data_IF_299976579723
#
_entry.id   IF_299976579723
#
_cell.length_a   1.000
_cell.length_b   1.000
_cell.length_c   1.000
_cell.angle_alpha   90.00
_cell.angle_beta   90.00
_cell.angle_gamma   90.00
#
_symmetry.space_group_name_H-M   'P 1'
#
loop_
_entity.id
_entity.type
_entity.pdbx_description
1 polymer ?
#
# COMPACT_ATOMS: atom_id res chain seq x y z
N UNK A 1 27.86 28.63 -6.25
CA UNK A 1 27.09 28.60 -5.24
C UNK A 1 26.00 28.05 -5.95
N UNK A 2 25.41 26.89 -6.06
CA UNK A 2 24.40 26.66 -7.16
C UNK A 2 22.90 26.98 -6.04
N UNK A 3 22.42 27.54 -6.48
CA UNK A 3 20.68 27.94 -6.28
C UNK A 3 20.36 26.97 -5.55
N UNK A 4 19.37 26.83 -4.71
CA UNK A 4 18.37 25.67 -4.35
C UNK A 4 17.40 26.40 -5.47
N UNK A 5 17.27 26.17 -6.77
CA UNK A 5 16.10 26.32 -7.25
C UNK A 5 15.50 24.96 -7.03
N UNK A 6 14.01 25.55 -6.91
CA UNK A 6 12.73 24.32 -6.59
C UNK A 6 12.39 23.71 -8.28
N UNK A 7 12.90 22.79 -7.92
CA UNK A 7 12.10 21.89 -9.63
C UNK A 7 10.91 22.09 -9.21
N UNK A 8 10.48 21.93 -10.33
CA UNK A 8 8.94 21.89 -10.78
C UNK A 8 8.33 21.33 -11.98
N UNK A 9 8.05 20.17 -11.93
CA UNK A 9 7.32 19.81 -13.21
C UNK A 9 7.07 20.72 -14.34
N UNK A 10 7.32 20.42 -15.56
CA UNK A 10 6.35 21.31 -16.95
C UNK A 10 5.12 20.19 -17.37
N UNK A 11 3.94 20.46 -17.12
CA UNK A 11 2.44 19.71 -18.04
C UNK A 11 1.70 20.64 -18.76
N UNK A 12 1.25 19.54 -19.65
CA UNK A 12 0.42 20.59 -20.88
C UNK A 12 -0.92 20.80 -20.11
N UNK A 13 -0.95 22.49 -20.49
CA UNK A 13 -2.33 22.86 -20.21
C UNK A 13 -3.62 21.75 -20.80
N UNK A 14 -4.93 21.42 -19.29
CA UNK A 14 -6.24 21.14 -20.76
C UNK A 14 -6.69 21.75 -21.66
N UNK A 15 -6.84 23.14 -21.85
CA UNK A 15 -7.14 24.39 -22.52
C UNK A 15 -6.69 23.76 -24.40
N UNK A 16 -7.95 24.18 -25.07
CA UNK A 16 -7.77 23.51 -26.47
C UNK A 16 -6.12 24.90 -27.01
N UNK A 17 -5.96 25.15 -26.87
CA UNK A 17 -4.76 26.46 -26.52
C UNK A 17 -3.57 25.59 -25.48
N UNK A 18 -2.88 24.12 -26.04
CA UNK A 18 -2.22 23.18 -25.38
C UNK A 18 -0.45 24.36 -25.02
N UNK A 19 -0.53 24.78 -24.08
CA UNK A 19 0.50 25.59 -23.72
C UNK A 19 1.21 24.77 -22.56
N UNK A 20 2.68 24.74 -22.61
CA UNK A 20 3.45 24.02 -21.21
C UNK A 20 3.21 25.16 -20.01
N UNK A 21 2.87 24.41 -19.05
CA UNK A 21 2.61 25.37 -17.52
C UNK A 21 3.31 24.41 -16.62
N UNK A 22 3.52 25.16 -15.56
CA UNK A 22 4.29 24.72 -14.17
C UNK A 22 3.10 24.23 -13.62
N UNK A 23 3.65 22.43 -12.94
CA UNK A 23 2.60 21.45 -12.49
C UNK A 23 2.80 21.80 -10.52
N UNK A 24 1.89 21.50 -10.12
CA UNK A 24 2.19 21.40 -8.67
C UNK A 24 3.50 20.43 -8.38
N UNK A 25 3.81 19.21 -8.77
CA UNK A 25 4.63 18.20 -8.35
C UNK A 25 4.64 17.44 -9.84
N UNK A 26 5.72 16.28 -9.64
CA UNK A 26 6.05 15.18 -10.51
C UNK A 26 4.76 13.81 -10.18
N UNK A 27 4.80 13.30 -11.56
CA UNK A 27 3.74 12.51 -11.09
C UNK A 27 4.67 10.81 -11.01
N UNK A 28 4.25 9.77 -9.98
CA UNK A 28 4.39 8.83 -9.53
C UNK A 28 5.16 7.84 -10.68
N UNK A 29 4.35 7.95 -12.24
CA UNK A 29 5.27 7.37 -13.12
C UNK A 29 6.85 7.81 -13.46
N UNK A 30 6.50 9.19 -13.22
CA UNK A 30 7.43 10.14 -13.62
C UNK A 30 9.11 9.79 -13.04
N UNK A 31 8.37 9.67 -11.35
CA UNK A 31 9.65 9.22 -10.53
C UNK A 31 10.05 7.53 -10.93
N UNK A 32 9.26 6.96 -11.00
CA UNK A 32 9.30 5.03 -11.39
C UNK A 32 10.56 5.03 -12.17
N UNK A 33 10.48 6.06 -13.46
CA UNK A 33 11.27 5.85 -14.90
C UNK A 33 12.23 6.77 -14.68
N UNK A 34 12.20 7.43 -13.84
CA UNK A 34 13.35 8.16 -13.54
C UNK A 34 14.31 7.67 -11.91
N UNK A 35 14.12 6.44 -12.02
CA UNK A 35 14.19 5.41 -10.79
C UNK A 35 14.69 5.69 -9.32
N UNK A 36 13.84 6.84 -9.00
CA UNK A 36 14.13 7.55 -7.85
C UNK A 36 13.04 7.17 -6.82
N UNK A 37 13.32 7.25 -5.27
CA UNK A 37 12.28 6.87 -4.37
C UNK A 37 11.36 8.04 -4.03
N UNK A 38 10.02 7.69 -3.51
CA UNK A 38 9.49 9.06 -3.16
C UNK A 38 10.27 9.65 -1.89
N UNK A 39 11.09 9.05 -1.16
CA UNK A 39 11.71 8.93 0.04
C UNK A 39 12.73 10.17 -0.09
N UNK A 40 13.13 10.15 -1.06
CA UNK A 40 14.73 10.78 -1.85
C UNK A 40 13.98 12.58 -2.35
N UNK A 41 13.12 12.07 -2.68
CA UNK A 41 12.35 13.32 -3.34
C UNK A 41 11.63 14.57 -2.00
N UNK A 42 10.94 13.73 -0.96
CA UNK A 42 10.78 14.16 0.37
C UNK A 42 11.68 14.31 0.87
N UNK A 43 13.14 13.99 0.69
CA UNK A 43 14.14 14.84 1.57
C UNK A 43 14.86 15.66 0.94
N UNK A 44 14.68 16.17 -0.50
CA UNK A 44 14.87 17.10 -1.30
C UNK A 44 14.27 17.76 -1.41
N UNK A 45 12.75 17.68 -1.16
CA UNK A 45 11.76 18.73 -0.56
C UNK A 45 11.05 19.10 -2.37
N UNK A 46 11.16 18.30 -3.02
CA UNK A 46 10.41 18.26 -4.11
C UNK A 46 9.00 17.66 -4.08
N UNK A 47 7.98 18.51 -4.79
CA UNK A 47 6.54 18.36 -4.68
C UNK A 47 6.46 16.99 -5.59
N UNK A 48 5.08 15.85 -4.99
CA UNK A 48 4.76 14.99 -5.68
C UNK A 48 3.14 15.23 -5.86
N UNK A 49 2.74 14.67 -7.02
CA UNK A 49 1.62 14.85 -7.76
C UNK A 49 1.13 13.22 -7.62
N UNK A 50 0.57 12.77 -6.63
CA UNK A 50 -0.16 11.21 -6.73
C UNK A 50 -0.87 10.89 -7.06
N UNK A 51 -1.88 11.98 -7.79
CA UNK A 51 -3.05 11.84 -8.47
C UNK A 51 -2.84 11.47 -10.25
N UNK A 52 -1.98 12.31 -10.64
CA UNK A 52 -1.53 12.67 -12.01
C UNK A 52 -1.31 11.71 -12.64
N UNK A 53 -1.32 10.87 -13.65
CA UNK A 53 -1.06 9.55 -14.58
C UNK A 53 -0.16 10.10 -15.54
N UNK A 54 -0.08 11.34 -16.20
CA UNK A 54 0.55 11.85 -17.48
C UNK A 54 1.84 11.28 -16.93
N UNK A 55 2.89 11.35 -18.05
CA UNK A 55 4.21 11.29 -18.11
C UNK A 55 5.15 12.12 -19.04
N UNK A 56 5.88 12.45 -18.53
CA UNK A 56 6.75 13.53 -19.56
C UNK A 56 8.36 13.48 -19.63
N UNK A 57 8.83 13.15 -20.62
CA UNK A 57 9.96 13.09 -20.88
C UNK A 57 11.24 13.81 -19.92
N UNK A 58 10.99 14.85 -20.75
CA UNK A 58 11.78 16.20 -19.90
C UNK A 58 11.63 16.35 -18.58
N UNK A 59 10.70 15.83 -18.07
CA UNK A 59 10.59 16.14 -16.49
C UNK A 59 11.63 14.40 -15.62
N UNK A 60 11.36 13.55 -16.76
CA UNK A 60 12.11 12.48 -16.18
C UNK A 60 13.33 12.85 -16.38
N UNK A 61 14.24 13.03 -17.43
CA UNK A 61 15.37 13.81 -17.37
C UNK A 61 15.76 14.69 -16.72
N UNK A 62 14.91 15.56 -16.34
CA UNK A 62 15.25 16.80 -14.98
C UNK A 62 15.14 16.07 -13.49
N UNK A 63 14.34 15.08 -13.27
CA UNK A 63 14.52 14.01 -11.95
C UNK A 63 16.31 13.01 -12.22
N UNK A 64 16.21 12.58 -12.91
CA UNK A 64 17.56 11.84 -13.40
C UNK A 64 18.91 12.67 -12.94
N UNK A 65 19.09 13.86 -13.27
CA UNK A 65 19.68 15.17 -12.77
C UNK A 65 20.24 14.93 -11.37
N UNK A 66 19.08 14.90 -10.91
CA UNK A 66 18.94 14.57 -8.99
C UNK A 66 20.14 13.73 -8.36
N UNK A 67 20.62 14.01 -7.82
CA UNK A 67 21.39 13.12 -6.92
C UNK A 67 20.83 13.37 -5.28
N UNK A 68 20.85 12.33 -4.53
CA UNK A 68 20.61 11.92 -3.61
C UNK A 68 21.38 12.49 -2.43
N UNK A 69 21.45 13.19 -1.67
CA UNK A 69 22.05 13.53 -0.41
C UNK A 69 22.14 12.25 0.75
N UNK A 70 23.45 11.49 0.76
CA UNK A 70 23.26 10.60 1.56
C UNK A 70 23.39 11.36 3.23
N UNK A 71 22.46 12.12 3.37
CA UNK A 71 22.65 12.67 4.82
C UNK A 71 22.50 11.31 5.94
N UNK A 72 23.29 10.67 6.22
CA UNK A 72 22.99 9.64 8.01
C UNK A 72 21.81 10.61 8.61
N UNK A 73 20.80 10.00 8.65
CA UNK A 73 19.60 10.62 9.60
C UNK A 73 19.84 10.50 10.72
N UNK A 74 20.26 10.95 11.57
CA UNK A 74 20.65 10.92 12.92
C UNK A 74 19.65 9.55 13.77
N UNK A 75 19.97 8.78 14.00
CA UNK A 75 19.61 7.58 15.10
C UNK A 75 18.48 8.13 15.45
N UNK A 76 17.03 8.50 16.01
CA UNK A 76 16.67 8.79 16.70
C UNK A 76 17.23 8.22 18.17
N UNK A 77 17.22 8.66 19.25
CA UNK A 77 17.55 7.61 20.15
C UNK A 77 16.21 7.04 20.48
N UNK A 78 15.81 5.96 21.25
CA UNK A 78 15.26 4.87 21.38
C UNK A 78 14.00 5.83 22.30
N UNK A 79 12.76 5.86 22.52
CA UNK A 79 12.09 6.48 23.22
C UNK A 79 12.01 6.03 24.33
N UNK A 80 12.56 6.61 25.72
CA UNK A 80 13.21 6.35 26.79
C UNK A 80 11.38 6.63 27.62
N UNK A 81 10.69 5.65 28.15
CA UNK A 81 9.08 5.53 28.75
C UNK A 81 9.89 6.16 29.90
N UNK A 82 9.64 7.41 30.15
CA UNK A 82 9.29 8.24 32.04
C UNK A 82 8.79 7.23 32.27
N UNK A 83 9.63 6.85 33.44
CA UNK A 83 8.38 6.36 34.69
C UNK A 83 7.72 7.46 35.12
N UNK A 84 5.97 7.15 34.94
CA UNK A 84 5.25 8.02 34.96
C UNK A 84 5.36 8.39 36.93
N UNK A 85 6.15 9.18 37.25
CA UNK A 85 5.97 9.56 38.78
C UNK A 85 4.30 9.72 39.30
N UNK A 86 3.93 8.78 39.89
CA UNK A 86 2.40 8.95 40.36
C UNK A 86 2.18 10.06 40.82
N UNK A 87 1.62 11.07 40.83
CA UNK A 87 1.42 11.97 41.87
C UNK A 87 0.74 11.52 43.07
N UNK A 88 0.80 12.13 44.29
CA UNK A 88 0.47 11.36 45.10
C UNK A 88 -1.51 11.49 44.56
N UNK A 89 -2.24 10.65 44.97
CA UNK A 89 -3.51 10.58 44.62
C UNK A 89 -4.30 11.63 45.58
N UNK A 90 -4.52 12.82 45.10
CA UNK A 90 -4.79 14.03 45.72
C UNK A 90 -6.17 13.97 45.86
N UNK A 91 -6.79 13.36 46.59
CA UNK A 91 -8.46 12.83 46.64
C UNK A 91 -9.43 14.61 46.29
N UNK A 92 -10.03 14.16 45.25
CA UNK A 92 -11.07 15.33 45.15
C UNK A 92 -11.90 15.68 45.94
N UNK A 93 -11.43 16.60 46.83
CA UNK A 93 -12.92 17.33 47.63
C UNK A 93 -14.03 17.59 46.95
N UNK A 94 -15.32 17.20 47.84
CA UNK A 94 -16.47 16.87 47.13
C UNK A 94 -16.95 18.16 46.64
N UNK A 95 -16.71 18.12 45.17
CA UNK A 95 -17.33 19.20 45.14
C UNK A 95 -18.88 19.96 45.20
N UNK A 96 -18.50 21.02 46.15
CA UNK A 96 -19.54 21.75 46.69
C UNK A 96 -20.66 21.92 45.35
N UNK A 97 -22.33 21.66 45.62
CA UNK A 97 -23.37 20.80 45.32
C UNK A 97 -23.26 22.32 44.47
N UNK A 98 -23.27 22.35 43.00
CA UNK A 98 -23.93 23.20 42.30
C UNK A 98 -25.16 23.69 42.41
N UNK A 99 -25.37 24.88 43.20
CA UNK A 99 -27.02 25.63 42.91
C UNK A 99 -27.27 25.02 41.40
N UNK A 100 -28.82 24.98 41.02
CA UNK A 100 -29.36 25.19 39.78
C UNK A 100 -29.48 25.91 38.98
N UNK A 101 -28.42 26.01 38.08
CA UNK A 101 -28.20 27.10 37.72
C UNK A 101 -29.60 27.27 36.17
N UNK A 102 -30.44 28.09 36.42
CA UNK A 102 -31.71 28.49 35.27
C UNK A 102 -30.92 28.11 33.91
N UNK A 103 -31.53 27.07 33.01
CA UNK A 103 -31.95 26.86 32.03
C UNK A 103 -32.12 28.27 31.00
N UNK A 104 -31.44 28.77 30.43
CA UNK A 104 -31.74 30.22 29.68
C UNK A 104 -31.78 29.34 28.07
N UNK A 105 -33.00 29.68 27.55
CA UNK A 105 -33.51 28.80 25.86
C UNK A 105 -32.61 29.78 25.33
N UNK A 106 -31.66 29.29 24.29
CA UNK A 106 -31.09 30.33 23.49
C UNK A 106 -31.57 29.53 22.09
N UNK A 107 -32.67 30.03 21.13
CA UNK A 107 -32.66 29.42 19.97
C UNK A 107 -31.26 29.91 19.14
N UNK A 108 -30.89 28.48 18.52
CA UNK A 108 -30.28 28.24 17.32
C UNK A 108 -31.36 28.26 16.49
N UNK A 109 -31.38 29.78 15.04
CA UNK A 109 -31.38 29.51 13.59
C UNK A 109 -30.93 28.46 12.82
N UNK A 110 -31.97 28.34 12.21
CA UNK A 110 -31.99 26.81 11.08
C UNK A 110 -31.40 27.74 9.62
N UNK A 111 -29.83 26.41 9.40
CA UNK A 111 -29.42 26.95 8.28
C UNK A 111 -30.22 26.12 6.83
N UNK A 112 -31.10 26.76 5.93
CA UNK A 112 -31.51 26.14 4.82
C UNK A 112 -31.08 25.12 3.92
N UNK A 113 -31.87 23.66 3.54
CA UNK A 113 -31.87 22.80 2.86
C UNK A 113 -31.69 23.81 0.80
N UNK A 114 -30.75 23.15 0.33
CA UNK A 114 -30.83 23.06 -1.12
C UNK A 114 -30.94 21.61 -1.97
N UNK A 115 -32.32 21.00 -2.23
CA UNK A 115 -32.37 20.23 -2.99
C UNK A 115 -32.43 20.86 -4.75
N UNK A 116 -31.48 20.44 -5.29
CA UNK A 116 -32.18 20.17 -6.73
C UNK A 116 -31.23 19.52 -7.93
N UNK A 117 -32.05 18.56 -8.04
CA UNK A 117 -32.23 16.88 -8.72
C UNK A 117 -31.65 17.49 -10.27
N UNK A 118 -30.44 17.00 -11.07
CA UNK A 118 -30.67 16.38 -12.70
C UNK A 118 -29.48 15.79 -12.81
N UNK A 119 -28.81 14.67 -13.60
CA UNK A 119 -29.85 13.85 -14.09
C UNK A 119 -29.03 12.43 -14.51
N UNK A 120 -29.07 11.79 -14.47
CA UNK A 120 -28.36 10.37 -15.18
C UNK A 120 -28.23 9.96 -16.33
N UNK A 121 -26.70 9.93 -17.21
CA UNK A 121 -26.01 9.55 -18.49
C UNK A 121 -25.73 8.79 -18.59
N UNK A 122 -25.57 8.02 -19.63
CA UNK A 122 -26.40 6.89 -20.09
C UNK A 122 -24.23 5.62 -19.70
N UNK A 123 -25.13 4.64 -19.24
CA UNK A 123 -24.14 3.42 -19.69
C UNK A 123 -23.33 2.92 -20.86
N UNK A 124 -21.86 3.49 -20.87
CA UNK A 124 -21.11 2.92 -22.11
C UNK A 124 -21.07 1.63 -22.17
N UNK A 125 -21.04 0.79 -22.91
CA UNK A 125 -20.68 -0.90 -23.28
C UNK A 125 -19.45 -1.28 -23.32
N UNK A 126 -19.29 -2.34 -22.23
CA UNK A 126 -18.25 -3.17 -22.15
C UNK A 126 -17.78 -4.27 -23.19
N UNK A 127 -16.54 -3.04 -23.89
CA UNK A 127 -15.88 -3.96 -24.84
C UNK A 127 -14.75 -4.79 -24.05
N UNK A 128 -15.32 -6.31 -24.09
CA UNK A 128 -14.26 -7.34 -23.51
C UNK A 128 -13.32 -6.81 -24.98
N UNK A 129 -11.61 -7.09 -24.48
CA UNK A 129 -10.83 -6.78 -24.62
C UNK A 129 -10.11 -8.58 -24.85
N UNK A 130 -10.02 -9.08 -25.91
CA UNK A 130 -9.65 -10.49 -25.83
C UNK A 130 -7.76 -10.66 -25.07
N UNK A 131 -7.71 -11.28 -24.01
CA UNK A 131 -6.27 -12.01 -24.28
C UNK A 131 -5.66 -12.53 -24.98
N UNK A 132 -4.47 -12.56 -25.37
CA UNK A 132 -3.93 -12.70 -26.30
C UNK A 132 -3.45 -14.02 -26.48
N UNK A 133 -3.80 -14.90 -26.80
CA UNK A 133 -3.01 -16.43 -27.42
C UNK A 133 -1.45 -16.42 -26.96
N UNK A 134 -0.92 -17.06 -26.06
CA UNK A 134 0.43 -17.64 -26.40
C UNK A 134 0.63 -19.25 -25.42
N UNK A 135 0.41 -19.97 -26.83
CA UNK A 135 0.32 -21.06 -26.51
C UNK A 135 1.82 -21.54 -25.71
N UNK A 136 1.85 -22.47 -24.50
CA UNK A 136 2.84 -23.08 -23.96
C UNK A 136 2.18 -24.46 -24.13
N UNK A 137 1.85 -25.16 -24.79
CA UNK A 137 1.47 -26.98 -24.26
C UNK A 137 2.42 -27.61 -23.89
N UNK A 138 1.94 -28.36 -22.90
CA UNK A 138 2.54 -29.56 -21.35
C UNK A 138 3.69 -29.86 -21.53
N UNK A 139 4.01 -31.28 -20.71
CA UNK A 139 3.16 -32.12 -20.07
C UNK A 139 2.71 -32.22 -18.67
N UNK A 140 1.73 -32.34 -17.94
CA UNK A 140 1.85 -33.73 -17.17
C UNK A 140 0.70 -33.84 -15.72
N UNK A 141 -0.38 -35.01 -16.11
CA UNK A 141 -0.89 -35.51 -14.99
C UNK A 141 -1.77 -34.61 -13.91
N UNK A 142 -2.92 -34.60 -13.62
CA UNK A 142 -3.66 -34.89 -12.42
C UNK A 142 -3.01 -34.73 -11.17
N UNK A 143 -2.03 -33.39 -11.06
CA UNK A 143 -1.47 -32.73 -9.59
C UNK A 143 -2.65 -31.96 -8.92
N UNK A 144 -2.82 -31.98 -7.68
CA UNK A 144 -3.80 -31.33 -7.19
C UNK A 144 -3.01 -30.10 -6.83
N UNK A 145 -3.53 -28.90 -7.29
CA UNK A 145 -2.81 -28.15 -6.93
C UNK A 145 -2.70 -27.53 -5.41
N UNK A 146 -1.46 -27.16 -5.27
CA UNK A 146 -1.12 -26.42 -3.76
C UNK A 146 -2.03 -25.42 -2.62
N UNK A 147 -2.68 -24.49 -3.82
CA UNK A 147 -3.60 -23.93 -3.55
C UNK A 147 -5.35 -24.44 -3.09
N UNK A 148 -5.44 -25.71 -3.34
CA UNK A 148 -6.70 -26.25 -2.53
C UNK A 148 -6.48 -26.66 -1.29
N UNK A 149 -5.01 -25.94 -1.09
CA UNK A 149 -4.70 -27.12 0.76
C UNK A 149 -5.70 -26.17 1.74
N UNK A 150 -6.21 -25.78 2.72
CA UNK A 150 -6.80 -25.04 3.59
C UNK A 150 -5.81 -24.27 4.46
N UNK A 151 -6.26 -22.80 4.07
CA UNK A 151 -5.63 -21.63 4.63
C UNK A 151 -4.11 -21.32 3.62
N UNK A 152 -3.71 -22.06 2.56
CA UNK A 152 -2.66 -21.51 1.97
C UNK A 152 -2.97 -20.90 0.73
N UNK A 153 -3.18 -19.37 1.03
CA UNK A 153 -3.07 -18.49 0.17
C UNK A 153 -2.04 -18.61 -1.11
N UNK A 154 -2.47 -17.72 -2.44
CA UNK A 154 -1.72 -17.38 -3.70
C UNK A 154 -0.41 -17.03 -3.52
N UNK A 155 0.12 -16.28 -2.07
CA UNK A 155 1.27 -15.56 -2.06
C UNK A 155 1.96 -16.72 -1.30
N UNK A 156 1.26 -17.49 -0.32
CA UNK A 156 2.33 -18.82 0.09
C UNK A 156 2.85 -19.64 -0.76
N UNK A 157 1.47 -19.91 -1.72
CA UNK A 157 2.00 -21.20 -2.81
C UNK A 157 3.30 -20.55 -3.54
N UNK A 158 3.11 -19.23 -4.35
CA UNK A 158 4.30 -18.92 -4.70
C UNK A 158 5.79 -18.40 -4.09
N UNK A 159 5.82 -19.27 -3.17
CA UNK A 159 6.94 -18.90 -1.88
C UNK A 159 7.40 -20.68 -2.19
N UNK A 160 6.37 -21.18 -2.04
CA UNK A 160 6.66 -22.81 -2.30
C UNK A 160 7.28 -23.07 -3.72
N UNK A 161 6.67 -22.37 -4.73
CA UNK A 161 6.66 -22.36 -6.20
C UNK A 161 8.33 -22.25 -6.66
N UNK A 162 8.55 -21.25 -6.37
CA UNK A 162 10.00 -21.04 -5.84
C UNK A 162 11.15 -21.53 -5.58
N UNK A 163 10.14 -22.99 -4.53
CA UNK A 163 11.22 -23.61 -3.67
C UNK A 163 11.31 -24.85 -4.69
N UNK A 164 10.49 -24.91 -5.55
CA UNK A 164 10.45 -26.15 -6.37
C UNK A 164 8.90 -27.07 -5.44
N UNK A 165 8.41 -26.54 -5.07
CA UNK A 165 7.24 -27.32 -4.73
C UNK A 165 6.02 -27.04 -5.16
N UNK A 166 5.36 -27.47 -6.48
CA UNK A 166 4.36 -27.24 -6.91
C UNK A 166 3.68 -28.15 -6.35
N UNK A 167 3.36 -29.31 -6.33
CA UNK A 167 2.34 -30.68 -5.98
C UNK A 167 2.63 -30.60 -4.50
N UNK A 168 1.28 -31.54 -4.38
CA UNK A 168 0.84 -31.89 -2.91
C UNK A 168 1.77 -33.29 -2.68
N UNK A 169 2.00 -33.94 -3.42
CA UNK A 169 2.97 -35.30 -3.76
C UNK A 169 4.31 -34.49 -3.46
N UNK A 170 4.82 -33.63 -3.76
CA UNK A 170 6.31 -32.78 -3.55
C UNK A 170 5.97 -32.47 -1.87
N UNK A 171 5.10 -31.74 -1.55
CA UNK A 171 5.12 -31.39 -0.23
C UNK A 171 4.99 -32.23 1.14
N UNK A 172 4.69 -33.82 0.71
CA UNK A 172 4.98 -34.91 1.46
C UNK A 172 5.79 -35.65 1.67
N UNK A 173 7.14 -35.49 0.47
CA UNK A 173 8.51 -35.66 0.67
C UNK A 173 9.32 -34.99 0.95
N UNK A 174 9.02 -33.86 1.44
CA UNK A 174 10.30 -33.28 1.92
C UNK A 174 9.84 -32.67 3.57
N UNK A 175 10.83 -32.40 4.05
CA UNK A 175 10.68 -32.03 5.67
C UNK A 175 10.17 -30.98 6.14
N UNK A 176 9.08 -30.75 6.94
CA UNK A 176 8.78 -29.24 7.19
C UNK A 176 9.54 -28.25 8.22
N UNK A 177 10.74 -29.13 8.47
CA UNK A 177 11.71 -28.62 9.75
C UNK A 177 12.61 -27.49 8.70
N UNK A 178 12.87 -28.04 7.38
CA UNK A 178 13.98 -27.40 6.16
C UNK A 178 13.01 -26.73 5.71
N UNK A 179 11.22 -26.38 5.48
CA UNK A 179 10.98 -25.66 4.54
C UNK A 179 9.97 -24.51 5.40
N UNK A 180 10.11 -24.61 7.60
CA UNK A 180 9.85 -23.63 8.06
C UNK A 180 10.81 -22.56 7.74
N UNK A 181 11.92 -22.90 7.90
CA UNK A 181 13.54 -21.90 7.77
C UNK A 181 13.40 -21.06 6.96
N UNK A 182 12.92 -21.73 5.85
CA UNK A 182 13.19 -21.00 4.53
C UNK A 182 12.31 -20.43 3.93
N UNK A 183 10.92 -20.51 4.20
CA UNK A 183 9.37 -19.70 4.12
C UNK A 183 9.30 -18.66 5.29
N UNK A 184 9.41 -17.86 4.66
CA UNK A 184 9.24 -16.36 5.94
C UNK A 184 7.93 -16.56 6.55
N UNK A 185 7.80 -17.16 7.46
CA UNK A 185 6.12 -16.49 8.47
C UNK A 185 5.10 -17.85 8.34
N UNK A 186 5.91 -19.11 7.77
CA UNK A 186 5.25 -20.41 7.84
C UNK A 186 5.64 -20.81 9.00
N UNK A 187 4.98 -22.12 10.28
CA UNK A 187 5.50 -22.64 10.81
C UNK A 187 5.61 -24.18 10.39
N UNK A 188 6.59 -24.42 11.64
CA UNK A 188 6.40 -26.04 11.70
C UNK A 188 5.54 -26.78 11.59
N UNK A 189 4.31 -26.26 12.19
CA UNK A 189 3.45 -26.68 12.91
C UNK A 189 2.07 -26.80 11.76
N UNK A 190 1.99 -25.63 10.13
CA UNK A 190 1.06 -25.58 9.91
C UNK A 190 1.27 -26.41 8.38
N UNK A 191 2.90 -26.57 7.98
CA UNK A 191 3.21 -26.98 7.22
C UNK A 191 3.29 -29.00 7.62
N UNK A 192 2.99 -29.65 9.17
CA UNK A 192 2.44 -30.74 9.14
C UNK A 192 1.14 -31.16 8.90
N UNK A 193 0.08 -30.03 8.80
CA UNK A 193 -1.20 -29.90 9.15
C UNK A 193 -1.30 -30.07 7.41
N UNK A 194 -0.44 -29.40 6.74
CA UNK A 194 -0.51 -29.17 5.24
C UNK A 194 -0.54 -30.86 4.56
N UNK A 195 0.92 -31.19 5.17
CA UNK A 195 0.72 -32.72 4.52
C UNK A 195 -0.22 -33.27 5.35
N UNK A 196 -0.53 -33.37 6.32
CA UNK A 196 -1.92 -34.22 6.64
C UNK A 196 -3.07 -34.26 5.89
N UNK A 197 -3.50 -33.35 5.46
CA UNK A 197 -4.65 -32.73 4.37
C UNK A 197 -4.10 -33.11 3.08
N UNK A 198 -2.63 -33.11 2.90
CA UNK A 198 -2.51 -33.55 1.22
C UNK A 198 -2.19 -35.24 1.18
N UNK A 199 -2.12 -35.56 2.50
CA UNK A 199 -2.42 -37.72 2.73
C UNK A 199 -3.55 -37.80 2.98
N UNK A 200 -4.50 -37.56 3.35
CA UNK A 200 -5.90 -37.55 3.25
C UNK A 200 -6.79 -37.38 1.62
N UNK A 201 -6.22 -35.78 1.33
CA UNK A 201 -6.36 -35.91 -0.17
C UNK A 201 -6.12 -37.28 -1.51
N UNK A 202 -4.96 -37.51 -1.27
CA UNK A 202 -4.03 -38.59 -1.82
C UNK A 202 -5.02 -39.98 -1.37
N UNK A 203 -5.57 -40.04 -0.08
CA UNK A 203 -6.42 -41.62 -0.12
C UNK A 203 -7.91 -41.45 -0.24
N UNK A 204 -8.29 -40.50 -1.16
CA UNK A 204 -9.61 -40.21 -1.32
C UNK A 204 -9.63 -40.67 -2.67
#
# INVERSE_FOLDING_TARGET
MESNKKIVAMVTSPAKDAHKRKAKGFSLGEIKEAGKTVELLRKLNVDIDYFRKSKHESNVEELRKLKGTDKKSKKKKPFVVKEKKRTPFKPKASKPEKKPVKKVVAEKPAKPTKAAKKTPAPKKERVKKEPKTIKKELPKAETTALTSLSGLGPATAKKFEELGVSCAEELVKEDPAELAKLIKGVSEERIINWIKECKELLQQ
#
